data_IF_597123564849
#
_entry.id   IF_597123564849
#
_cell.length_a   1.000
_cell.length_b   1.000
_cell.length_c   1.000
_cell.angle_alpha   90.00
_cell.angle_beta   90.00
_cell.angle_gamma   90.00
#
_symmetry.space_group_name_H-M   'P 1'
#
loop_
_entity.id
_entity.type
_entity.pdbx_description
1 polymer ?
#
# COMPACT_ATOMS: atom_id res chain seq x y z
N UNK A 1 8.94 -7.41 2.62
CA UNK A 1 7.08 -7.79 1.96
C UNK A 1 5.99 -7.80 3.37
N UNK A 2 6.87 -7.78 4.41
CA UNK A 2 5.98 -7.47 5.76
C UNK A 2 4.76 -6.41 5.30
N UNK A 3 5.40 -4.84 4.70
CA UNK A 3 4.32 -3.89 4.81
C UNK A 3 3.68 -4.20 3.76
N UNK A 4 3.48 -4.57 2.32
CA UNK A 4 2.98 -4.91 1.46
C UNK A 4 1.58 -6.07 2.37
N UNK A 5 2.10 -6.73 3.28
CA UNK A 5 1.15 -7.46 3.96
C UNK A 5 0.47 -6.99 4.58
N UNK A 6 0.41 -6.02 5.72
CA UNK A 6 -0.39 -4.94 6.66
C UNK A 6 -1.16 -4.26 6.05
N UNK A 7 -0.55 -3.60 4.60
CA UNK A 7 -1.21 -2.66 3.60
C UNK A 7 -3.07 -3.92 3.40
N UNK A 8 -2.16 -4.78 2.84
CA UNK A 8 -3.92 -5.55 2.52
C UNK A 8 -4.24 -6.07 3.92
N UNK A 9 -3.67 -6.29 4.88
CA UNK A 9 -4.62 -6.58 5.92
C UNK A 9 -5.92 -5.55 6.40
N UNK A 10 -5.34 -4.37 6.41
CA UNK A 10 -6.11 -3.60 6.65
C UNK A 10 -7.21 -3.42 5.69
N UNK A 11 -6.83 -3.36 4.23
CA UNK A 11 -7.84 -3.32 3.44
C UNK A 11 -8.81 -4.21 3.68
N UNK A 12 -8.53 -5.67 3.60
CA UNK A 12 -9.64 -6.40 3.24
C UNK A 12 -10.32 -6.67 4.57
N UNK A 13 -9.81 -6.08 6.08
CA UNK A 13 -10.91 -5.96 6.80
C UNK A 13 -11.40 -4.90 6.71
N UNK A 14 -11.69 -4.20 5.84
CA UNK A 14 -12.09 -2.35 5.63
C UNK A 14 -12.31 -1.67 7.15
N UNK A 15 -11.04 -2.17 7.78
CA UNK A 15 -10.89 -1.24 9.04
C UNK A 15 -10.82 0.55 9.08
N UNK A 16 -11.47 1.16 8.33
CA UNK A 16 -11.30 2.50 8.24
C UNK A 16 -9.97 3.39 9.43
N UNK A 17 -10.56 2.97 10.74
CA UNK A 17 -9.29 3.29 11.58
C UNK A 17 -8.02 3.13 11.99
N UNK A 18 -7.44 2.52 11.04
CA UNK A 18 -5.93 1.98 10.62
C UNK A 18 -5.86 2.27 9.27
N UNK A 19 -6.41 3.01 8.97
CA UNK A 19 -5.75 3.73 7.26
C UNK A 19 -4.65 4.49 7.05
N UNK A 20 -4.66 5.57 8.45
CA UNK A 20 -3.50 6.55 8.91
C UNK A 20 -2.26 5.51 8.40
N UNK A 21 -2.48 4.36 9.43
CA UNK A 21 -0.81 3.02 9.59
C UNK A 21 -1.20 2.72 8.71
N UNK A 22 -1.69 1.77 7.50
CA UNK A 22 -1.82 1.47 6.49
C UNK A 22 -1.23 2.53 5.17
N UNK A 23 -1.43 3.83 5.22
CA UNK A 23 -1.02 4.51 4.35
C UNK A 23 0.35 4.85 4.58
N UNK A 24 1.11 5.16 5.75
CA UNK A 24 2.33 4.76 6.38
C UNK A 24 3.21 3.58 6.22
N UNK A 25 2.89 2.44 5.88
CA UNK A 25 3.28 1.35 5.48
C UNK A 25 2.96 0.90 4.17
N UNK A 26 2.54 1.94 3.41
CA UNK A 26 2.18 1.81 1.65
C UNK A 26 3.62 2.78 1.57
N UNK A 27 3.82 3.62 2.10
CA UNK A 27 4.96 4.50 1.77
C UNK A 27 6.13 4.21 2.56
N UNK A 28 6.11 3.05 2.91
CA UNK A 28 7.19 2.59 3.65
C UNK A 28 7.63 1.64 2.42
N UNK A 29 6.36 0.82 2.16
CA UNK A 29 6.78 -0.04 0.80
C UNK A 29 7.65 -0.12 -0.43
N UNK A 30 6.75 1.32 -0.15
CA UNK A 30 7.74 2.44 -1.82
C UNK A 30 9.14 2.56 -1.62
N UNK A 31 9.58 3.21 -0.64
CA UNK A 31 10.69 3.37 -0.16
C UNK A 31 12.16 2.22 -0.43
N UNK A 32 11.33 1.15 0.18
CA UNK A 32 11.98 -0.06 0.60
C UNK A 32 11.85 -1.01 -1.13
N UNK A 33 10.98 -0.32 -2.16
CA UNK A 33 11.05 -0.80 -3.32
C UNK A 33 12.05 -0.27 -4.23
N UNK A 34 12.05 0.95 -3.69
CA UNK A 34 13.42 1.65 -4.61
C UNK A 34 14.81 1.13 -4.40
N UNK A 35 15.03 1.12 -3.10
CA UNK A 35 16.03 0.39 -2.46
C UNK A 35 16.57 -1.19 -3.40
N UNK A 36 15.56 -1.68 -3.59
CA UNK A 36 15.63 -3.63 -3.88
C UNK A 36 15.39 -3.67 -5.31
N UNK A 37 15.37 -2.11 -6.61
CA UNK A 37 14.82 -2.06 -7.82
C UNK A 37 16.27 -3.10 -8.26
N UNK A 38 16.20 -4.29 -8.90
CA UNK A 38 16.68 -5.03 -9.18
C UNK A 38 17.16 -6.76 -8.31
N UNK A 39 15.57 -6.81 -7.45
CA UNK A 39 15.77 -8.09 -7.46
C UNK A 39 14.55 -8.66 -8.04
N UNK A 40 15.03 -9.95 -9.10
CA UNK A 40 14.39 -10.32 -9.75
C UNK A 40 13.18 -11.53 -9.26
N UNK A 41 13.71 -11.59 -7.71
CA UNK A 41 12.39 -12.61 -7.14
C UNK A 41 11.11 -11.71 -6.30
N UNK A 42 11.21 -10.62 -6.49
CA UNK A 42 10.42 -9.47 -5.96
C UNK A 42 9.59 -9.00 -6.65
N UNK A 43 8.17 -9.23 -7.19
CA UNK A 43 6.90 -8.55 -7.61
C UNK A 43 7.67 -6.72 -7.79
N UNK A 44 7.69 -6.37 -8.99
CA UNK A 44 7.89 -4.67 -8.83
C UNK A 44 6.38 -4.15 -7.98
N UNK A 45 7.02 -2.81 -7.71
CA UNK A 45 5.85 -2.38 -6.43
C UNK A 45 4.70 -1.39 -7.67
N UNK A 46 5.30 -1.45 -8.92
CA UNK A 46 4.08 -0.77 -9.58
C UNK A 46 2.93 -1.76 -9.70
N UNK A 47 3.45 -2.95 -9.72
CA UNK A 47 2.29 -4.31 -10.46
C UNK A 47 1.50 -4.63 -9.30
N UNK A 48 2.11 -4.47 -7.88
CA UNK A 48 1.63 -4.66 -6.84
C UNK A 48 0.93 -3.41 -6.34
N UNK A 49 0.90 -2.19 -6.59
CA UNK A 49 0.01 -1.61 -6.27
C UNK A 49 -0.90 -1.06 -7.56
N UNK A 50 -0.46 -1.73 -8.69
CA UNK A 50 -1.82 -1.92 -9.36
C UNK A 50 -2.95 -2.93 -8.73
N UNK A 51 -2.35 -4.07 -8.93
CA UNK A 51 -3.15 -5.01 -8.15
C UNK A 51 -4.16 -4.50 -6.72
N UNK A 52 -3.47 -4.07 -6.03
CA UNK A 52 -4.05 -3.43 -4.99
C UNK A 52 -5.00 -2.29 -5.27
N UNK A 53 -5.04 -0.94 -6.12
CA UNK A 53 -5.80 -0.45 -7.01
C UNK A 53 -7.58 -1.22 -7.17
N UNK A 54 -6.74 -2.22 -8.35
CA UNK A 54 -7.96 -3.01 -8.74
C UNK A 54 -8.78 -3.52 -7.82
N UNK A 55 -8.75 -4.36 -6.60
CA UNK A 55 -9.18 -5.04 -5.76
C UNK A 55 -9.33 -3.82 -4.46
N UNK A 56 -9.24 -2.71 -4.11
CA UNK A 56 -9.29 -1.66 -3.25
C UNK A 56 -9.82 -0.02 -3.39
N UNK A 57 -9.87 -0.61 -4.74
CA UNK A 57 -10.34 1.14 -5.38
C UNK A 57 -11.17 1.65 -4.91
N UNK A 58 -12.54 1.49 -3.83
CA UNK A 58 -13.44 1.66 -3.73
C UNK A 58 -13.27 2.58 -2.11
N UNK A 59 -12.11 1.94 -1.84
CA UNK A 59 -11.77 2.19 -0.27
C UNK A 59 -11.27 3.71 -0.40
N UNK A 60 -11.66 4.62 -0.93
CA UNK A 60 -11.48 6.07 -1.10
C UNK A 60 -10.94 6.85 -0.05
N UNK A 61 -10.85 6.52 0.99
CA UNK A 61 -10.85 6.94 2.70
C UNK A 61 -8.91 6.86 2.33
N UNK A 62 -8.63 5.40 2.00
CA UNK A 62 -7.56 5.01 2.77
C UNK A 62 -6.38 5.48 1.01
N UNK A 63 -6.59 5.89 -0.34
CA UNK A 63 -6.74 6.20 -1.29
C UNK A 63 -6.03 7.69 -1.34
N UNK A 64 -7.19 8.95 -0.35
CA UNK A 64 -6.47 10.13 0.17
C UNK A 64 -6.20 10.37 0.88
N UNK A 65 -5.83 9.18 2.16
CA UNK A 65 -4.19 9.06 2.99
C UNK A 65 -3.26 8.73 2.12
N UNK A 66 -2.88 7.63 1.48
CA UNK A 66 -1.84 7.98 0.48
C UNK A 66 -1.69 8.81 -0.33
N UNK A 67 -2.05 9.94 -1.51
CA UNK A 67 -2.33 10.99 -1.95
C UNK A 67 -1.71 11.87 -1.30
N UNK A 68 -2.25 12.20 0.09
CA UNK A 68 -1.22 13.37 0.96
C UNK A 68 -2.51 14.32 1.38
N UNK A 69 -4.15 13.86 0.74
CA UNK A 69 -5.16 15.04 1.08
C UNK A 69 -5.51 15.11 2.15
N UNK A 70 -5.17 14.31 2.96
CA UNK A 70 -5.61 14.21 4.88
C UNK A 70 -4.63 14.27 5.60
N UNK A 71 -2.91 14.21 5.08
CA UNK A 71 -2.11 14.46 6.21
C UNK A 71 -1.11 15.90 6.39
#
# INVERSE_FOLDING_TARGET
>A
MLYRRLVTGVLDRASSKYYPYAARDCAAATDLADRIAGDVDVVPHDDWLADLRKVHGRKIGFWNQVAGKFG
#
